data_IF_110333753474
#
_entry.id   IF_110333753474
#
_cell.length_a   1.000
_cell.length_b   1.000
_cell.length_c   1.000
_cell.angle_alpha   90.00
_cell.angle_beta   90.00
_cell.angle_gamma   90.00
#
_symmetry.space_group_name_H-M   'P 1'
#
loop_
_entity.id
_entity.type
_entity.pdbx_description
1 polymer ?
#
# COMPACT_ATOMS: atom_id res chain seq x y z
N UNK A 1 -8.13 -27.34 -33.48
CA UNK A 1 -8.77 -27.35 -32.02
C UNK A 1 -7.12 -27.50 -31.61
N UNK A 2 -6.61 -26.89 -30.55
CA UNK A 2 -5.29 -26.81 -29.92
C UNK A 2 -5.70 -27.78 -28.41
N UNK A 3 -4.99 -28.79 -28.25
CA UNK A 3 -4.84 -29.33 -27.26
C UNK A 3 -3.81 -29.12 -26.11
N UNK A 4 -4.99 -28.55 -25.37
CA UNK A 4 -3.56 -27.46 -24.24
C UNK A 4 -3.64 -28.82 -23.01
N UNK A 5 -2.32 -29.50 -23.35
CA UNK A 5 -2.32 -30.17 -22.08
C UNK A 5 -1.89 -29.50 -20.79
N UNK A 6 -2.61 -29.70 -19.42
CA UNK A 6 -2.41 -29.14 -18.15
C UNK A 6 -1.73 -30.36 -17.19
N UNK A 7 -0.58 -29.88 -16.50
CA UNK A 7 0.12 -31.15 -15.58
C UNK A 7 -0.63 -31.16 -14.40
N UNK A 8 -1.34 -32.63 -14.23
CA UNK A 8 -1.89 -32.63 -12.80
C UNK A 8 -1.80 -32.15 -11.04
N UNK A 9 -0.07 -31.94 -11.60
CA UNK A 9 0.30 -31.69 -10.44
C UNK A 9 -0.70 -29.97 -10.06
N UNK A 10 -0.62 -28.81 -11.45
CA UNK A 10 -1.17 -27.85 -11.18
C UNK A 10 -2.79 -27.58 -10.83
N UNK A 11 -3.90 -29.00 -10.76
CA UNK A 11 -4.63 -29.21 -10.56
C UNK A 11 -4.71 -29.06 -9.13
N UNK A 12 -4.06 -29.68 -8.29
CA UNK A 12 -4.18 -30.25 -6.50
C UNK A 12 -4.61 -29.02 -5.63
N UNK A 13 -4.62 -27.60 -6.15
CA UNK A 13 -5.06 -26.55 -5.53
C UNK A 13 -6.47 -25.98 -5.81
N UNK A 14 -7.28 -26.98 -6.61
CA UNK A 14 -8.44 -26.98 -7.18
C UNK A 14 -9.30 -25.59 -7.68
N UNK A 15 -8.79 -25.02 -8.25
CA UNK A 15 -8.90 -23.32 -8.22
C UNK A 15 -7.49 -22.97 -9.47
N UNK A 16 -7.81 -23.38 -10.50
CA UNK A 16 -7.21 -23.60 -12.14
C UNK A 16 -7.96 -22.59 -13.04
N UNK A 17 -7.28 -21.65 -12.92
CA UNK A 17 -7.78 -20.31 -14.36
C UNK A 17 -7.19 -20.50 -15.29
N UNK A 18 -7.63 -20.65 -16.52
CA UNK A 18 -7.40 -20.04 -17.74
C UNK A 18 -7.21 -18.62 -18.25
N UNK A 19 -6.34 -17.93 -18.51
CA UNK A 19 -6.40 -16.44 -19.20
C UNK A 19 -5.30 -16.90 -20.19
N UNK A 20 -5.42 -16.00 -21.26
CA UNK A 20 -5.13 -15.36 -22.32
C UNK A 20 -3.74 -14.75 -21.76
N UNK A 21 -2.10 -14.60 -22.37
CA UNK A 21 -1.46 -14.02 -22.14
C UNK A 21 -1.52 -12.77 -21.89
N UNK A 22 -1.99 -11.97 -23.50
CA UNK A 22 -2.19 -10.77 -23.29
C UNK A 22 -3.21 -9.60 -21.54
N UNK A 23 -4.00 -10.81 -21.39
CA UNK A 23 -4.71 -10.50 -20.57
C UNK A 23 -4.12 -10.55 -19.01
N UNK A 24 -3.53 -11.86 -19.08
CA UNK A 24 -2.93 -11.82 -17.53
C UNK A 24 -1.86 -10.95 -17.17
N UNK A 25 -0.84 -10.04 -18.27
CA UNK A 25 -0.25 -9.09 -18.32
C UNK A 25 -0.96 -8.36 -18.17
N UNK A 26 -2.07 -7.63 -18.67
CA UNK A 26 -2.89 -6.60 -18.01
C UNK A 26 -3.20 -6.23 -17.31
N UNK A 27 -3.78 -7.44 -16.31
CA UNK A 27 -4.10 -7.82 -14.69
C UNK A 27 -2.93 -7.73 -13.47
N UNK A 28 -1.58 -8.14 -14.18
CA UNK A 28 -0.10 -7.90 -13.43
C UNK A 28 -0.01 -6.52 -13.28
N UNK A 29 -0.27 -5.89 -14.76
CA UNK A 29 -0.17 -4.69 -14.92
C UNK A 29 -0.95 -3.28 -14.10
N UNK A 30 -2.34 -3.94 -14.13
CA UNK A 30 -3.65 -3.18 -13.18
C UNK A 30 -2.88 -3.38 -11.91
N UNK A 31 -2.93 -4.68 -11.16
CA UNK A 31 -2.40 -4.85 -9.71
C UNK A 31 -1.35 -3.76 -9.08
N UNK A 32 -0.44 -3.35 -9.94
CA UNK A 32 1.15 -2.59 -10.00
C UNK A 32 0.69 -1.65 -9.74
N UNK A 33 -0.21 -1.09 -10.81
CA UNK A 33 -0.86 0.10 -10.86
C UNK A 33 -1.70 0.86 -9.57
N UNK A 34 -2.94 0.06 -9.20
CA UNK A 34 -4.04 0.37 -8.35
C UNK A 34 -3.30 0.32 -6.82
N UNK A 35 -2.75 -1.21 -6.68
CA UNK A 35 -1.80 -1.27 -5.68
C UNK A 35 -0.60 -0.62 -5.60
N UNK A 36 -0.03 0.61 -4.79
CA UNK A 36 1.33 0.99 -4.86
C UNK A 36 1.15 0.47 -3.63
N UNK A 37 2.16 -0.95 -3.37
CA UNK A 37 3.00 -1.18 -2.68
C UNK A 37 4.12 -0.21 -2.14
N UNK A 38 4.04 0.57 -1.48
CA UNK A 38 4.46 1.65 -0.53
C UNK A 38 5.26 0.61 0.57
N UNK A 39 6.70 0.33 0.01
CA UNK A 39 7.33 -0.22 0.92
C UNK A 39 8.28 0.79 1.88
N UNK A 40 7.96 1.11 3.07
CA UNK A 40 8.20 2.08 3.46
C UNK A 40 9.52 1.91 4.15
N UNK A 41 10.25 2.64 4.12
CA UNK A 41 11.50 3.13 4.55
C UNK A 41 12.13 2.48 6.17
N UNK A 42 13.11 2.52 6.36
CA UNK A 42 13.44 1.99 7.72
C UNK A 42 13.24 3.30 8.70
N UNK A 43 13.66 4.30 8.05
CA UNK A 43 13.43 5.53 8.35
C UNK A 43 11.59 5.97 8.79
N UNK A 44 10.72 5.53 8.02
CA UNK A 44 9.12 5.62 7.75
C UNK A 44 8.68 4.55 9.10
N UNK A 45 9.31 3.72 9.25
CA UNK A 45 8.82 2.59 10.01
C UNK A 45 9.13 2.96 11.72
N UNK A 46 10.58 3.69 11.87
CA UNK A 46 10.63 3.74 13.22
C UNK A 46 9.33 5.07 13.78
N UNK A 47 9.12 6.15 12.57
CA UNK A 47 8.70 7.52 12.58
C UNK A 47 7.18 6.90 13.22
N UNK A 48 7.04 5.92 12.69
CA UNK A 48 5.58 5.17 12.70
C UNK A 48 5.55 4.85 14.20
N UNK A 49 6.75 3.93 14.84
CA UNK A 49 6.35 3.58 16.16
C UNK A 49 6.79 4.02 17.60
N UNK A 50 7.75 5.23 16.92
CA UNK A 50 7.51 6.53 17.89
C UNK A 50 6.68 6.95 17.86
N UNK A 51 5.54 7.51 16.94
CA UNK A 51 4.51 8.15 16.85
C UNK A 51 3.81 7.24 17.93
N UNK A 52 3.44 6.03 17.76
CA UNK A 52 2.73 4.69 18.21
C UNK A 52 2.95 5.54 19.69
N UNK A 53 4.34 5.29 20.11
CA UNK A 53 4.78 5.53 21.57
C UNK A 53 4.25 7.35 22.42
N UNK A 54 4.64 7.89 21.48
CA UNK A 54 4.29 9.27 21.58
C UNK A 54 2.45 9.33 22.23
N UNK A 55 1.70 8.82 21.47
CA UNK A 55 0.46 8.87 21.46
C UNK A 55 -0.25 8.16 22.81
N UNK A 56 0.96 6.78 23.11
CA UNK A 56 0.40 5.82 24.36
C UNK A 56 0.76 6.87 25.45
N UNK A 57 1.87 7.43 25.16
CA UNK A 57 2.27 8.61 26.27
C UNK A 57 0.85 9.75 26.48
N UNK A 58 0.55 9.64 25.51
CA UNK A 58 -0.42 10.93 25.58
C UNK A 58 0.10 12.27 25.00
N UNK A 59 1.22 12.30 24.30
CA UNK A 59 1.70 13.66 23.33
C UNK A 59 1.44 13.20 22.31
N UNK A 60 0.13 13.90 21.72
CA UNK A 60 -0.80 14.84 20.96
C UNK A 60 -1.22 15.68 21.29
N UNK A 61 -1.74 16.70 19.77
CA UNK A 61 -2.14 17.63 20.09
C UNK A 61 -3.01 17.44 19.64
N UNK A 62 -3.81 18.84 20.23
CA UNK A 62 -5.63 18.90 19.33
C UNK A 62 -5.49 19.57 18.31
N UNK A 63 -6.54 19.13 17.30
CA UNK A 63 -6.83 19.65 15.86
C UNK A 63 -6.50 21.18 15.73
N UNK A 64 -7.27 21.40 16.74
CA UNK A 64 -7.33 23.30 16.76
C UNK A 64 -6.11 24.03 16.92
N UNK A 65 -5.20 23.38 17.93
CA UNK A 65 -3.64 23.63 17.99
C UNK A 65 -2.89 23.49 16.57
N UNK A 66 -2.60 22.44 16.32
CA UNK A 66 -2.41 22.15 14.85
C UNK A 66 -2.99 22.63 13.94
N UNK A 67 -4.16 23.16 13.88
CA UNK A 67 -4.59 23.58 12.79
C UNK A 67 -4.15 25.57 12.62
N UNK A 68 -4.49 25.94 13.93
CA UNK A 68 -3.66 27.11 14.29
C UNK A 68 -1.93 27.45 13.99
N UNK A 69 -1.32 26.65 14.53
CA UNK A 69 -0.06 26.59 13.89
C UNK A 69 0.32 26.18 12.64
N UNK A 70 -0.33 25.77 11.93
CA UNK A 70 -0.21 25.79 10.51
C UNK A 70 -0.18 26.64 9.87
N UNK A 71 -1.72 27.62 10.13
CA UNK A 71 -1.70 28.64 9.60
C UNK A 71 -1.00 29.66 10.23
N UNK A 72 -0.51 29.81 11.03
CA UNK A 72 0.72 30.66 11.26
C UNK A 72 1.47 30.59 10.82
N UNK A 73 1.95 29.24 10.53
CA UNK A 73 3.23 29.02 9.66
C UNK A 73 3.21 29.56 8.06
N UNK A 74 2.05 29.34 7.66
CA UNK A 74 1.76 29.72 6.47
C UNK A 74 1.80 31.43 6.32
N UNK A 75 1.48 32.02 7.13
CA UNK A 75 1.49 33.16 7.15
C UNK A 75 2.54 34.34 7.16
N UNK A 76 3.75 33.31 8.09
CA UNK A 76 4.90 33.96 7.97
C UNK A 76 6.09 33.69 7.03
N UNK A 77 5.21 32.65 6.32
CA UNK A 77 6.22 32.35 4.86
C UNK A 77 6.05 33.34 3.93
N UNK A 78 4.78 34.19 4.20
CA UNK A 78 4.80 34.73 2.79
C UNK A 78 5.33 36.70 3.22
#
# INVERSE_FOLDING_TARGET
MSVITIPKQLIREKELVLIPKKEYKELLGWKKRSFKVVKPTKAELKAIERGRREIALGKYESWEKVKHELESYHNRRR
#
